data_IF_935413381627
#
_entry.id   IF_935413381627
#
_cell.length_a   1.000
_cell.length_b   1.000
_cell.length_c   1.000
_cell.angle_alpha   90.00
_cell.angle_beta   90.00
_cell.angle_gamma   90.00
#
_symmetry.space_group_name_H-M   'P 1'
#
loop_
_entity.id
_entity.type
_entity.pdbx_description
1 polymer ?
#
# COMPACT_ATOMS: atom_id res chain seq x y z
N UNK A 1 4.33 3.87 2.09
CA UNK A 1 4.06 2.33 2.60
C UNK A 1 2.60 1.74 2.47
N UNK A 2 1.37 2.85 2.11
CA UNK A 2 0.19 1.84 2.47
C UNK A 2 0.26 1.03 0.85
N UNK A 3 0.27 1.83 0.24
CA UNK A 3 0.47 0.97 -1.29
C UNK A 3 1.37 -0.42 -1.58
N UNK A 4 2.89 -0.27 -0.40
CA UNK A 4 3.05 -1.52 -0.52
C UNK A 4 2.06 -2.71 0.42
N UNK A 5 1.97 -2.18 1.70
CA UNK A 5 0.98 -3.30 2.17
C UNK A 5 -0.09 -3.55 1.18
N UNK A 6 -0.90 -2.73 0.66
CA UNK A 6 -1.79 -3.30 -0.27
C UNK A 6 -1.42 -3.96 -1.57
N UNK A 7 -0.17 -4.07 -2.17
CA UNK A 7 0.41 -4.89 -2.57
C UNK A 7 0.92 -6.01 -2.60
N UNK A 8 1.11 -6.13 -1.01
CA UNK A 8 1.33 -7.61 -0.32
C UNK A 8 0.20 -8.36 -0.15
N UNK A 9 -0.80 -7.43 -0.20
CA UNK A 9 -2.06 -8.22 0.00
C UNK A 9 -3.25 -8.51 -1.36
N UNK A 10 -2.38 -8.56 -2.34
CA UNK A 10 -3.30 -8.64 -3.84
C UNK A 10 -3.39 -7.54 -4.04
N UNK A 11 -3.38 -6.36 -3.60
CA UNK A 11 -4.05 -5.04 -3.82
C UNK A 11 -5.33 -4.52 -3.22
N UNK A 12 -5.96 -5.74 -1.85
CA UNK A 12 -6.82 -5.02 -1.42
C UNK A 12 -7.06 -5.66 -0.03
N UNK A 13 -7.41 -5.12 1.01
CA UNK A 13 -7.61 -5.08 2.24
C UNK A 13 -8.76 -4.15 2.94
N UNK A 14 -9.38 -4.64 3.98
CA UNK A 14 -10.06 -3.82 4.85
C UNK A 14 -9.47 -2.70 5.33
N UNK A 15 -9.96 -1.42 5.59
CA UNK A 15 -9.36 -0.05 6.77
C UNK A 15 -8.77 -0.67 7.74
N UNK A 16 -9.46 -1.73 7.98
CA UNK A 16 -9.38 -2.29 9.55
C UNK A 16 -7.88 -3.05 9.62
N UNK A 17 -7.45 -4.09 8.70
CA UNK A 17 -6.81 -4.96 8.60
C UNK A 17 -5.58 -4.09 8.09
N UNK A 18 -5.87 -3.11 7.28
CA UNK A 18 -4.73 -1.74 6.84
C UNK A 18 -3.95 -1.44 8.35
N UNK A 19 -4.96 -0.69 9.01
CA UNK A 19 -5.10 -0.48 10.20
C UNK A 19 -3.67 -1.51 11.11
N UNK A 20 -4.25 -2.44 11.39
CA UNK A 20 -3.64 -3.41 11.50
C UNK A 20 -2.10 -3.64 11.33
N UNK A 21 -1.90 -3.51 10.23
CA UNK A 21 -0.45 -4.02 9.52
C UNK A 21 0.49 -2.63 10.22
N UNK A 22 -0.04 -2.24 10.22
CA UNK A 22 0.55 -0.28 10.19
C UNK A 22 1.29 -0.35 11.90
N UNK A 23 0.64 -1.30 13.19
CA UNK A 23 1.15 -1.28 14.63
C UNK A 23 0.45 0.50 15.11
N UNK A 24 -0.07 1.26 14.18
CA UNK A 24 0.14 2.16 14.47
C UNK A 24 -1.03 3.14 14.17
N UNK A 25 -1.93 4.49 15.00
CA UNK A 25 -2.98 4.68 15.69
C UNK A 25 -3.35 5.13 13.96
N UNK A 26 -4.90 4.90 14.18
CA UNK A 26 -6.17 5.21 12.97
C UNK A 26 -6.23 6.51 12.58
N UNK A 27 -5.59 6.99 12.85
CA UNK A 27 -5.95 9.09 12.61
C UNK A 27 -4.51 9.11 11.41
N UNK A 28 -3.19 7.98 11.22
CA UNK A 28 -1.97 8.12 10.30
C UNK A 28 -2.70 7.63 8.91
N UNK A 29 -3.77 6.55 8.81
CA UNK A 29 -3.73 6.27 7.61
C UNK A 29 -4.64 6.80 6.79
N UNK A 30 -6.29 7.39 7.49
CA UNK A 30 -7.38 8.06 6.81
C UNK A 30 -6.59 9.29 6.00
N UNK A 31 -5.98 10.12 6.45
CA UNK A 31 -5.44 11.24 5.19
C UNK A 31 -4.61 10.78 4.14
N UNK A 32 -3.80 9.86 4.26
CA UNK A 32 -2.97 9.01 3.16
C UNK A 32 -4.36 8.76 2.30
N UNK A 33 -5.03 7.85 2.63
CA UNK A 33 -5.82 6.97 1.72
C UNK A 33 -6.85 8.32 1.14
N UNK A 34 -7.05 9.59 1.64
CA UNK A 34 -7.93 10.23 0.91
C UNK A 34 -6.72 10.83 0.05
N UNK A 35 -5.47 11.17 -0.25
CA UNK A 35 -4.62 12.14 -0.81
C UNK A 35 -4.73 10.50 -2.08
N UNK A 36 -4.54 9.33 -1.51
CA UNK A 36 -4.66 8.19 -2.56
C UNK A 36 -5.52 8.07 -3.50
N UNK A 37 -6.83 8.26 -2.78
CA UNK A 37 -8.32 8.31 -3.43
C UNK A 37 -8.42 9.40 -4.85
N UNK A 38 -7.92 10.38 -4.17
CA UNK A 38 -7.61 11.91 -5.29
C UNK A 38 -6.32 11.53 -6.13
N UNK A 39 -5.62 11.05 -5.77
CA UNK A 39 -4.84 10.77 -7.11
C UNK A 39 -5.14 9.40 -8.04
N UNK A 40 -6.49 9.26 -7.53
CA UNK A 40 -7.02 8.31 -8.45
C UNK A 40 -5.95 6.75 -8.38
N UNK A 41 -5.56 6.47 -7.62
CA UNK A 41 -4.59 5.03 -7.59
C UNK A 41 -4.99 3.91 -6.48
N UNK A 42 -6.28 3.77 -5.68
CA UNK A 42 -6.95 3.40 -4.86
C UNK A 42 -8.73 3.96 -5.08
N UNK A 43 -9.40 2.99 -5.03
CA UNK A 43 -10.79 3.18 -4.68
C UNK A 43 -11.40 2.41 -3.35
N UNK A 44 -12.63 3.25 -2.78
CA UNK A 44 -12.39 3.15 -1.37
C UNK A 44 -14.29 2.53 -1.28
N UNK A 45 -14.58 1.54 -0.81
CA UNK A 45 -16.16 1.00 -1.19
C UNK A 45 -16.75 -0.15 0.19
N UNK A 46 -17.81 0.23 0.20
CA UNK A 46 -18.45 -0.92 1.45
C UNK A 46 -18.51 -1.99 0.90
N UNK A 47 -18.26 -3.32 1.57
CA UNK A 47 -18.53 -4.75 1.57
C UNK A 47 -19.71 -4.90 1.11
N UNK A 48 -20.65 -5.28 0.25
CA UNK A 48 -21.82 -6.02 -0.32
C UNK A 48 -22.19 -7.10 1.16
N UNK A 49 -21.39 -7.99 1.32
CA UNK A 49 -21.83 -8.74 2.21
C UNK A 49 -21.62 -8.17 3.84
N UNK A 50 -21.24 -7.58 3.87
CA UNK A 50 -20.93 -6.68 5.13
C UNK A 50 -20.67 -5.08 5.11
N UNK A 51 -22.06 -4.32 4.96
CA UNK A 51 -21.88 -3.26 4.78
C UNK A 51 -20.92 -2.04 6.27
N UNK A 52 -20.31 -2.46 7.62
CA UNK A 52 -19.45 -2.40 8.25
C UNK A 52 -18.12 -2.69 7.75
N UNK A 53 -17.65 -3.15 6.88
CA UNK A 53 -16.71 -3.49 6.44
C UNK A 53 -16.41 -2.17 4.87
N UNK A 54 -15.27 -1.77 5.42
CA UNK A 54 -14.34 -1.14 4.37
C UNK A 54 -13.28 -1.37 3.30
N UNK A 55 -14.03 -1.44 2.27
CA UNK A 55 -12.73 -2.36 1.70
C UNK A 55 -11.66 -1.07 1.04
N UNK A 56 -10.51 -1.21 0.86
CA UNK A 56 -9.37 -0.09 -0.36
C UNK A 56 -8.85 -1.26 -1.58
N UNK A 57 -8.89 -0.80 -2.31
CA UNK A 57 -8.50 -1.55 -3.68
C UNK A 57 -7.58 -0.71 -4.73
N UNK A 58 -6.40 -1.39 -4.49
CA UNK A 58 -5.38 -0.58 -6.02
C UNK A 58 -6.36 -0.43 -7.06
N UNK A 59 -6.43 0.03 -7.76
CA UNK A 59 -6.99 0.31 -9.16
C UNK A 59 -6.29 -0.92 -10.20
N UNK A 60 -7.49 -1.64 -10.93
CA UNK A 60 -6.20 -2.92 -11.57
C UNK A 60 -5.32 -2.18 -12.57
N UNK A 61 -5.89 -1.03 -12.99
CA UNK A 61 -4.50 0.22 -14.40
C UNK A 61 -3.65 0.45 -13.31
N UNK A 62 -3.88 0.62 -12.22
CA UNK A 62 -2.78 1.34 -11.72
C UNK A 62 -1.78 0.24 -10.70
N UNK A 63 -2.29 -1.18 -10.74
CA UNK A 63 -1.66 -2.07 -9.92
C UNK A 63 -0.28 -2.55 -10.39
N UNK A 64 0.31 -2.68 -11.55
CA UNK A 64 1.03 -3.11 -12.47
C UNK A 64 2.25 -1.52 -12.03
N UNK A 65 1.67 -0.38 -12.51
CA UNK A 65 2.78 0.23 -11.96
C UNK A 65 3.38 0.73 -10.63
N UNK A 66 2.21 0.58 -9.75
CA UNK A 66 2.51 0.17 -7.88
C UNK A 66 3.47 -0.70 -7.95
N UNK A 67 3.23 -1.78 -8.65
CA UNK A 67 4.70 -2.77 -8.09
C UNK A 67 5.56 -2.76 -8.63
N UNK A 68 5.62 -2.17 -9.94
CA UNK A 68 7.19 -2.09 -10.75
C UNK A 68 7.66 -0.75 -10.05
N UNK A 69 7.08 0.40 -9.60
CA UNK A 69 7.65 1.37 -8.85
C UNK A 69 8.42 0.60 -7.18
N UNK A 70 7.44 0.16 -6.44
CA UNK A 70 7.72 -0.64 -5.18
C UNK A 70 9.63 -1.39 -5.65
N UNK A 71 9.22 -2.20 -6.16
CA UNK A 71 10.71 -2.83 -7.37
C UNK A 71 11.34 -2.11 -7.60
N UNK A 72 11.02 -1.22 -8.00
CA UNK A 72 12.31 -0.30 -8.56
C UNK A 72 13.03 0.49 -7.15
N UNK A 73 12.18 0.86 -6.05
CA UNK A 73 12.91 1.23 -5.05
C UNK A 73 13.85 0.34 -3.97
N UNK A 74 13.17 -0.91 -3.79
CA UNK A 74 13.67 -2.16 -3.48
C UNK A 74 14.88 -2.13 -4.04
N UNK A 75 15.09 -2.14 -5.51
CA UNK A 75 16.51 -3.03 -6.19
C UNK A 75 17.72 -1.23 -5.91
N UNK A 76 16.99 -0.34 -6.00
CA UNK A 76 18.06 1.18 -5.27
C UNK A 76 18.49 0.60 -4.04
N UNK A 77 17.48 0.15 -3.09
CA UNK A 77 18.58 -0.20 -1.47
C UNK A 77 18.69 -0.92 -1.50
N UNK A 78 18.71 -2.08 -1.94
CA UNK A 78 19.58 -3.37 -2.20
C UNK A 78 20.84 -2.94 -3.15
N UNK A 79 20.55 -2.52 -3.77
CA UNK A 79 22.66 -2.35 -4.40
C UNK A 79 23.07 -1.63 -3.60
N UNK A 80 22.09 0.00 -3.02
CA UNK A 80 23.06 0.26 -1.90
C UNK A 80 23.81 -0.62 -0.33
N UNK A 81 22.72 -1.39 -0.22
CA UNK A 81 23.41 -2.13 0.92
C UNK A 81 24.83 -2.94 0.74
N UNK A 82 24.46 -3.58 -0.72
CA UNK A 82 25.34 -4.54 -0.76
C UNK A 82 27.02 -3.46 -1.33
N UNK A 83 26.90 -2.45 -1.76
CA UNK A 83 28.02 -1.70 -2.04
C UNK A 83 28.59 -2.03 -0.71
N UNK A 84 27.83 -1.15 0.31
CA UNK A 84 28.51 -0.98 1.95
C UNK A 84 28.83 -2.30 2.27
N UNK A 85 28.37 -3.41 2.07
CA UNK A 85 29.04 -4.35 2.60
C UNK A 85 30.03 -4.94 2.30
N UNK A 86 30.41 -4.24 0.77
CA UNK A 86 31.71 -5.35 -0.21
C UNK A 86 32.72 -4.46 -0.16
N UNK A 87 32.25 -3.00 0.67
CA UNK A 87 33.43 -1.87 1.32
C UNK A 87 34.10 -1.73 2.50
N UNK A 88 33.40 -2.87 3.38
CA UNK A 88 33.98 -2.91 4.37
C UNK A 88 34.93 -4.52 4.33
#
# INVERSE_FOLDING_TARGET
YVLGILNLHKGQLTVKELQGEFHHPIFAVSPILKCLILKGLVKKERCELDERRVIVTIKREKFSKVTMLIQAYYNYLEKGIQVKLNNK
#
